data_IF_058789437551
#
_entry.id   IF_058789437551
#
_cell.length_a   1.000
_cell.length_b   1.000
_cell.length_c   1.000
_cell.angle_alpha   90.00
_cell.angle_beta   90.00
_cell.angle_gamma   90.00
#
_symmetry.space_group_name_H-M   'P 1'
#
loop_
_entity.id
_entity.type
_entity.pdbx_description
1 polymer ?
#
# COMPACT_ATOMS: atom_id res chain seq x y z
N UNK A 1 9.26 -21.46 42.42
CA UNK A 1 9.08 -21.61 40.97
C UNK A 1 8.96 -20.71 39.81
N UNK A 2 9.54 -19.77 39.35
CA UNK A 2 9.45 -19.22 38.35
C UNK A 2 8.87 -20.08 36.96
N UNK A 3 8.28 -19.64 36.34
CA UNK A 3 7.64 -20.29 35.52
C UNK A 3 8.64 -20.07 33.82
N UNK A 4 9.56 -21.23 33.24
CA UNK A 4 10.37 -21.25 31.97
C UNK A 4 10.78 -20.13 31.10
N UNK A 5 11.75 -19.60 30.86
CA UNK A 5 12.69 -18.89 29.96
C UNK A 5 12.12 -19.20 28.41
N UNK A 6 10.96 -17.79 28.14
CA UNK A 6 11.05 -17.85 26.42
C UNK A 6 12.65 -17.82 26.03
N UNK A 7 13.20 -18.33 25.41
CA UNK A 7 14.06 -18.45 24.32
C UNK A 7 13.52 -18.56 23.31
N UNK A 8 13.39 -16.86 22.65
CA UNK A 8 13.49 -16.77 21.26
C UNK A 8 14.89 -17.29 20.87
N UNK A 9 14.94 -18.07 20.30
CA UNK A 9 16.06 -18.73 19.06
C UNK A 9 15.07 -18.69 17.94
N UNK A 10 14.26 -17.35 17.32
CA UNK A 10 13.49 -16.89 16.55
C UNK A 10 14.96 -16.56 14.85
N UNK A 11 14.73 -17.62 14.14
CA UNK A 11 15.65 -17.40 12.71
C UNK A 11 14.63 -16.61 12.02
N UNK A 12 14.60 -15.32 11.97
CA UNK A 12 13.22 -14.08 11.33
C UNK A 12 14.04 -14.01 9.78
N UNK A 13 14.42 -15.01 9.33
CA UNK A 13 14.01 -15.68 7.66
C UNK A 13 12.67 -15.65 6.91
N UNK A 14 13.17 -14.34 6.23
CA UNK A 14 12.24 -14.29 5.07
C UNK A 14 11.01 -13.00 5.94
N UNK A 15 11.48 -11.52 5.25
CA UNK A 15 10.98 -10.59 5.79
C UNK A 15 10.17 -10.80 3.87
N UNK A 16 8.86 -10.93 3.91
CA UNK A 16 7.67 -11.25 2.83
C UNK A 16 7.38 -9.49 2.69
N UNK A 17 7.99 -9.21 1.24
CA UNK A 17 6.99 -8.25 0.61
C UNK A 17 5.28 -8.40 0.21
N UNK A 18 5.19 -9.52 -0.01
CA UNK A 18 4.01 -9.94 -0.58
C UNK A 18 2.98 -10.14 0.60
N UNK A 19 1.67 -9.73 0.70
CA UNK A 19 0.41 -10.03 1.47
C UNK A 19 -0.66 -11.43 1.09
N UNK A 20 -0.48 -12.50 1.30
CA UNK A 20 -1.60 -13.24 0.99
C UNK A 20 -2.74 -13.31 1.93
N UNK A 21 -3.85 -12.28 2.07
CA UNK A 21 -4.74 -12.22 2.98
C UNK A 21 -6.06 -12.35 2.66
N UNK A 22 -6.97 -13.12 3.44
CA UNK A 22 -8.59 -12.80 2.61
C UNK A 22 -9.13 -12.14 2.76
N UNK A 23 -9.19 -10.70 2.42
CA UNK A 23 -9.50 -9.34 2.41
C UNK A 23 -11.04 -9.32 2.44
N UNK A 24 -11.98 -9.06 2.79
CA UNK A 24 -13.59 -8.36 2.49
C UNK A 24 -13.56 -8.32 0.62
N UNK A 25 -14.41 -8.65 0.66
CA UNK A 25 -14.91 -8.40 -1.11
C UNK A 25 -15.26 -6.90 -0.89
N UNK A 26 -15.43 -6.67 -2.34
CA UNK A 26 -15.71 -4.94 -2.59
C UNK A 26 -17.39 -5.36 -2.70
N UNK A 27 -17.94 -4.18 -2.00
CA UNK A 27 -19.96 -3.94 -2.51
C UNK A 27 -19.74 -4.00 -4.05
N UNK A 28 -18.93 -3.46 -5.06
CA UNK A 28 -19.30 -3.66 -6.26
C UNK A 28 -17.92 -4.51 -6.87
N UNK A 29 -18.14 -4.78 -8.16
CA UNK A 29 -17.26 -5.14 -9.47
C UNK A 29 -16.48 -3.90 -9.94
N UNK A 30 -16.82 -2.82 -10.27
CA UNK A 30 -16.09 -1.70 -10.47
C UNK A 30 -14.73 -1.24 -9.33
N UNK A 31 -15.53 -1.53 -8.18
CA UNK A 31 -14.76 -1.52 -6.63
C UNK A 31 -13.57 -2.56 -6.71
N UNK A 32 -14.27 -3.62 -6.89
CA UNK A 32 -13.03 -4.99 -6.37
C UNK A 32 -12.25 -4.66 -7.68
N UNK A 33 -12.27 -4.31 -9.38
CA UNK A 33 -11.09 -4.06 -10.12
C UNK A 33 -10.00 -2.72 -9.56
N UNK A 34 -10.65 -1.64 -9.10
CA UNK A 34 -9.80 -0.21 -8.76
C UNK A 34 -9.21 -1.11 -7.47
N UNK A 35 -9.24 -1.50 -6.61
CA UNK A 35 -8.78 -2.33 -5.74
C UNK A 35 -7.66 -3.46 -5.64
N UNK A 36 -8.19 -3.99 -6.75
CA UNK A 36 -7.27 -5.43 -7.25
C UNK A 36 -6.12 -4.23 -7.53
N UNK A 37 -5.50 -3.27 -8.57
CA UNK A 37 -5.02 -2.57 -9.55
C UNK A 37 -3.87 -2.04 -8.31
N UNK A 38 -4.85 -1.53 -7.09
CA UNK A 38 -4.03 -0.74 -6.26
C UNK A 38 -3.02 -1.85 -5.38
N UNK A 39 -3.49 -3.31 -5.17
CA UNK A 39 -2.92 -4.20 -4.62
C UNK A 39 -1.74 -4.70 -5.39
N UNK A 40 -1.90 -4.78 -6.81
CA UNK A 40 -0.98 -5.00 -7.70
C UNK A 40 0.65 -4.38 -7.50
N UNK A 41 0.00 -3.32 -7.31
CA UNK A 41 1.77 -2.46 -7.16
C UNK A 41 2.85 -2.68 -5.90
N UNK A 42 3.73 -3.13 -6.54
CA UNK A 42 4.59 -4.10 -6.34
C UNK A 42 5.67 -3.45 -5.20
N UNK A 43 5.83 -3.69 -4.03
CA UNK A 43 6.77 -3.44 -3.01
C UNK A 43 7.82 -2.55 -3.67
N UNK A 44 8.21 -1.06 -2.77
CA UNK A 44 9.16 0.01 -3.12
C UNK A 44 9.28 0.23 -4.90
N UNK A 45 8.02 0.55 -5.59
CA UNK A 45 7.67 0.71 -6.23
C UNK A 45 6.27 1.92 -6.59
N UNK A 46 5.64 2.59 -7.49
CA UNK A 46 5.16 3.58 -7.19
C UNK A 46 4.30 3.75 -8.58
N UNK A 47 3.06 4.00 -8.57
CA UNK A 47 2.19 4.63 -9.73
C UNK A 47 1.73 6.19 -9.44
N UNK A 48 1.61 6.50 -10.27
CA UNK A 48 0.50 7.89 -10.79
C UNK A 48 -1.12 7.72 -10.49
N UNK A 49 -1.98 8.08 -10.49
CA UNK A 49 -3.16 8.24 -10.09
C UNK A 49 -3.47 7.90 -12.32
N UNK A 50 -2.91 8.80 -12.61
CA UNK A 50 -3.60 8.91 -14.18
C UNK A 50 -2.85 7.54 -14.72
N UNK A 51 -1.73 7.09 -14.40
CA UNK A 51 -1.14 5.47 -15.49
C UNK A 51 -1.89 4.36 -14.73
N UNK A 52 -1.87 4.57 -13.24
CA UNK A 52 -2.86 2.95 -13.15
C UNK A 52 -4.03 3.43 -13.85
N UNK A 53 -5.05 4.75 -13.52
CA UNK A 53 -6.37 5.08 -14.38
C UNK A 53 -6.28 4.66 -15.75
N UNK A 54 -5.21 4.45 -16.41
CA UNK A 54 -5.41 4.28 -17.61
C UNK A 54 -5.00 2.84 -18.37
N UNK A 55 -4.39 2.12 -17.26
CA UNK A 55 -4.01 0.82 -17.25
C UNK A 55 -5.64 -0.31 -17.07
N UNK A 56 -6.37 0.65 -16.18
CA UNK A 56 -7.90 -0.20 -16.34
C UNK A 56 -9.07 0.00 -16.85
N UNK A 57 -8.57 0.82 -17.54
CA UNK A 57 -9.55 1.85 -18.05
C UNK A 57 -10.83 2.49 -17.42
N UNK A 58 -9.94 3.60 -16.46
CA UNK A 58 -10.42 4.72 -15.16
C UNK A 58 -10.16 5.67 -15.36
N UNK A 59 -11.23 6.52 -14.26
CA UNK A 59 -10.25 7.87 -14.07
C UNK A 59 -9.44 8.16 -12.91
N UNK A 60 -8.43 8.62 -13.25
CA UNK A 60 -7.43 9.20 -11.93
C UNK A 60 -8.94 9.47 -10.96
N UNK A 61 -10.03 10.12 -10.58
CA UNK A 61 -11.01 10.71 -9.50
C UNK A 61 -11.38 9.51 -9.16
N UNK A 62 -11.38 8.44 -9.82
CA UNK A 62 -11.54 7.07 -9.31
C UNK A 62 -10.94 6.19 -8.94
N UNK A 63 -9.82 5.96 -8.84
CA UNK A 63 -8.43 5.95 -8.12
C UNK A 63 -8.63 6.81 -6.65
N UNK A 64 -8.72 8.18 -6.87
CA UNK A 64 -8.36 9.19 -5.71
C UNK A 64 -9.88 8.57 -4.63
N UNK A 65 -10.79 8.10 -5.11
CA UNK A 65 -12.09 8.11 -4.52
C UNK A 65 -11.81 6.25 -3.24
N UNK A 66 -11.28 5.57 -4.81
CA UNK A 66 -11.02 3.82 -3.93
C UNK A 66 -9.76 4.05 -2.83
N UNK A 67 -8.56 5.07 -3.32
CA UNK A 67 -7.52 5.43 -1.75
C UNK A 67 -8.21 5.94 -0.65
N UNK A 68 -8.62 6.99 -0.72
CA UNK A 68 -9.64 7.63 0.27
C UNK A 68 -10.37 6.87 0.94
N UNK A 69 -11.07 6.28 0.72
CA UNK A 69 -11.81 4.47 1.33
C UNK A 69 -11.62 3.45 0.94
N UNK A 70 -10.11 2.79 1.25
CA UNK A 70 -9.54 2.10 1.33
C UNK A 70 -9.32 1.69 3.28
N UNK A 71 -10.32 0.61 3.42
CA UNK A 71 -10.25 0.05 4.24
C UNK A 71 -9.11 -0.78 5.08
N UNK A 72 -8.09 -1.06 4.52
CA UNK A 72 -7.26 -1.70 4.39
C UNK A 72 -5.70 -1.08 4.37
N UNK A 73 -5.39 -0.14 4.37
CA UNK A 73 -3.77 0.64 4.02
C UNK A 73 -2.59 -0.75 4.60
N UNK A 74 -1.99 -0.32 3.89
CA UNK A 74 -0.67 -0.92 3.70
C UNK A 74 -0.47 -2.24 3.32
N UNK A 75 -1.56 -3.17 3.50
CA UNK A 75 -1.75 -4.22 2.69
C UNK A 75 -2.41 -4.22 1.00
N UNK A 76 -3.75 -3.20 0.82
CA UNK A 76 -3.51 -2.15 0.14
C UNK A 76 -2.82 -1.03 -0.21
N UNK A 77 -1.94 -1.28 -0.95
CA UNK A 77 -0.71 -0.34 -0.93
C UNK A 77 -0.78 1.23 -1.90
N UNK A 78 -2.06 1.68 -1.12
CA UNK A 78 -2.36 3.02 -1.29
C UNK A 78 -1.61 4.44 -1.38
N UNK A 79 -0.95 4.03 -0.38
CA UNK A 79 0.08 4.87 0.09
C UNK A 79 1.45 5.29 -1.43
N UNK A 80 1.52 3.86 -1.94
CA UNK A 80 2.25 4.00 -3.23
C UNK A 80 1.94 4.50 -4.66
N UNK A 81 0.76 5.42 -4.56
CA UNK A 81 -0.01 5.71 -5.32
C UNK A 81 -0.09 7.52 -5.36
N UNK A 82 1.05 8.14 -6.20
CA UNK A 82 0.63 9.87 -6.27
C UNK A 82 0.51 10.19 -7.46
N UNK A 83 0.38 11.93 -7.10
CA UNK A 83 -0.37 12.29 -7.74
C UNK A 83 1.20 12.61 -9.11
N UNK A 84 0.81 13.45 -10.35
CA UNK A 84 1.80 14.01 -11.41
C UNK A 84 3.03 14.33 -10.75
N UNK A 85 3.90 14.05 -11.54
CA UNK A 85 5.42 14.39 -10.91
C UNK A 85 6.00 13.50 -10.00
N UNK A 86 5.16 12.91 -9.16
CA UNK A 86 5.83 11.99 -8.19
C UNK A 86 5.06 13.06 -6.55
N UNK A 87 3.95 14.10 -6.81
CA UNK A 87 3.11 14.37 -5.60
C UNK A 87 2.91 13.75 -4.68
N UNK A 88 3.38 13.62 -3.03
CA UNK A 88 2.52 12.88 -2.46
C UNK A 88 1.03 12.75 -2.33
N UNK A 89 0.49 14.36 -2.64
CA UNK A 89 -1.23 14.04 -2.43
C UNK A 89 -1.14 13.61 -1.04
N UNK A 90 -2.86 13.10 -0.63
CA UNK A 90 -3.81 12.74 0.71
C UNK A 90 -3.12 11.53 1.20
N UNK A 91 -3.24 11.21 2.07
CA UNK A 91 -3.54 10.05 2.59
C UNK A 91 -4.59 9.61 4.10
N UNK A 92 -5.19 8.52 3.86
CA UNK A 92 -6.81 8.35 4.69
C UNK A 92 -6.49 7.96 6.14
N UNK A 93 -5.19 7.13 6.16
CA UNK A 93 -4.90 6.19 7.57
C UNK A 93 -3.77 7.12 8.16
N UNK A 94 -3.50 6.85 9.74
CA UNK A 94 -2.91 7.20 10.42
C UNK A 94 -2.70 8.86 10.56
N UNK A 95 -1.42 9.71 10.22
CA UNK A 95 -1.22 10.97 10.50
C UNK A 95 -1.28 11.49 8.97
N UNK A 96 -1.98 10.99 8.39
CA UNK A 96 -2.47 11.70 6.75
C UNK A 96 -0.94 11.33 6.37
N UNK A 97 -0.65 12.78 5.61
CA UNK A 97 0.50 12.58 4.59
C UNK A 97 1.86 12.33 4.95
N UNK A 98 1.87 12.57 6.65
CA UNK A 98 3.28 12.38 6.73
C UNK A 98 3.40 10.76 7.46
N UNK A 99 2.33 10.06 7.65
CA UNK A 99 2.66 8.34 7.48
C UNK A 99 2.69 7.84 6.13
N UNK A 100 2.07 8.10 4.89
CA UNK A 100 2.06 8.06 3.54
C UNK A 100 3.90 8.33 2.92
N UNK A 101 4.59 9.21 3.78
CA UNK A 101 5.94 9.74 3.47
C UNK A 101 6.80 8.45 3.78
N UNK A 102 6.90 8.23 5.23
CA UNK A 102 7.12 7.65 5.92
C UNK A 102 7.12 5.99 5.25
N UNK A 103 6.00 5.26 5.25
CA UNK A 103 5.65 4.35 4.56
C UNK A 103 7.20 4.24 3.14
N UNK A 104 6.40 5.26 2.31
CA UNK A 104 7.00 4.87 1.10
C UNK A 104 9.13 5.28 1.43
N UNK A 105 9.19 5.63 2.54
CA UNK A 105 10.65 6.03 3.02
C UNK A 105 10.88 4.28 3.26
N UNK A 106 10.61 3.91 4.11
CA UNK A 106 10.17 2.61 4.85
C UNK A 106 9.92 1.16 3.42
N UNK A 107 9.97 1.79 2.92
CA UNK A 107 9.85 0.57 1.30
C UNK A 107 11.07 1.13 0.25
N UNK A 108 12.08 1.96 0.81
CA UNK A 108 13.08 2.27 -0.03
C UNK A 108 14.00 0.82 -0.34
N UNK A 109 14.37 0.54 -0.81
CA UNK A 109 15.76 -0.23 -1.10
C UNK A 109 16.98 0.42 -0.49
N UNK A 110 17.82 -0.42 0.39
CA UNK A 110 18.72 0.27 0.80
C UNK A 110 19.48 0.60 -0.41
N UNK A 111 20.04 2.37 0.06
CA UNK A 111 20.83 2.94 -0.79
C UNK A 111 20.43 4.24 -1.88
N UNK A 112 18.96 3.97 -2.11
CA UNK A 112 17.93 5.34 -2.77
C UNK A 112 18.03 6.56 -2.19
N UNK A 113 18.85 7.20 -2.94
CA UNK A 113 18.34 8.99 -2.60
C UNK A 113 17.17 9.32 -3.42
N UNK A 114 16.66 10.42 -2.37
CA UNK A 114 15.90 11.20 -2.78
C UNK A 114 16.01 11.91 -4.62
#
# INVERSE_FOLDING_TARGET
MPPRSWKHSANWKRISTEFDLPLALSPTPRGADLRQAIAEIAYGTTASYGALARAIGSSPRAIGQACARNPFPIIVPCHRILGAGGALGAYSAGEGPITKSRLLDHERPPGGLL
#
